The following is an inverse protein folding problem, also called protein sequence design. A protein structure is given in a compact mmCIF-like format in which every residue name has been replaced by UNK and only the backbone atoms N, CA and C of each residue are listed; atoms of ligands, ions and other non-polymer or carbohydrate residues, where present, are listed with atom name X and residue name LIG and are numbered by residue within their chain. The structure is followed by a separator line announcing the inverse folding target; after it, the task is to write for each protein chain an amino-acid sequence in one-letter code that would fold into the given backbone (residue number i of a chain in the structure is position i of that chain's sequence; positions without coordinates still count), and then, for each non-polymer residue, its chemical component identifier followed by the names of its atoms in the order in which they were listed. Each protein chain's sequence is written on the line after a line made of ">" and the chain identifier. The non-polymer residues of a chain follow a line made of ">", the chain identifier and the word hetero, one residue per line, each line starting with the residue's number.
data_IF_519820019306
#
_entry.id   IF_519820019306
#
_cell.length_a   1.000
_cell.length_b   1.000
_cell.length_c   1.000
_cell.angle_alpha   90.00
_cell.angle_beta   90.00
_cell.angle_gamma   90.00
#
_symmetry.space_group_name_H-M   'P 1'
#
loop_
_entity.id
_entity.type
_entity.pdbx_description
1 polymer ?
#
# COMPACT_ATOMS: atom_id res chain seq x y z
N UNK A 1 6.26 -8.49 16.89
CA UNK A 1 5.35 -6.91 16.37
C UNK A 1 3.88 -7.54 16.06
N UNK A 2 2.94 -7.37 17.17
CA UNK A 2 1.28 -7.18 17.35
C UNK A 2 0.84 -6.43 16.49
N UNK A 3 -0.11 -6.70 15.45
CA UNK A 3 -0.60 -5.74 14.53
C UNK A 3 -2.07 -5.24 15.19
N UNK A 4 -2.40 -4.79 15.82
CA UNK A 4 -3.83 -4.42 16.07
C UNK A 4 -4.60 -3.61 15.33
N UNK A 5 -4.23 -2.73 13.88
CA UNK A 5 -5.02 -2.50 13.03
C UNK A 5 -5.68 -3.61 12.20
N UNK A 6 -4.92 -4.80 12.01
CA UNK A 6 -5.60 -5.69 11.12
C UNK A 6 -6.29 -6.81 12.15
N UNK A 7 -6.70 -6.77 13.83
CA UNK A 7 -7.10 -7.61 14.48
C UNK A 7 -8.49 -6.98 14.47
N UNK A 8 -8.46 -5.41 14.77
CA UNK A 8 -9.43 -4.40 14.38
C UNK A 8 -10.61 -4.72 12.93
N UNK A 9 -9.68 -4.51 11.86
CA UNK A 9 -10.43 -4.73 10.58
C UNK A 9 -10.97 -6.12 9.93
N UNK A 10 -10.08 -7.04 10.49
CA UNK A 10 -10.89 -8.39 10.31
C UNK A 10 -11.41 -9.10 11.25
N UNK A 11 -10.89 -9.26 12.32
CA UNK A 11 -11.03 -10.41 13.43
C UNK A 11 -12.18 -9.79 14.25
N UNK A 12 -12.41 -8.51 14.84
CA UNK A 12 -13.20 -7.46 15.48
C UNK A 12 -14.48 -7.64 15.01
N UNK A 13 -15.09 -7.16 13.52
CA UNK A 13 -16.20 -7.67 13.09
C UNK A 13 -16.47 -9.06 13.29
N UNK A 14 -15.26 -9.96 12.76
CA UNK A 14 -16.50 -10.83 12.50
C UNK A 14 -17.03 -11.59 13.41
N UNK A 15 -15.70 -11.56 15.17
CA UNK A 15 -16.08 -11.95 16.01
C UNK A 15 -17.58 -11.24 16.86
N UNK A 16 -17.91 -10.09 16.47
CA UNK A 16 -18.81 -9.55 16.74
C UNK A 16 -20.26 -10.14 15.79
N UNK A 17 -20.22 -10.19 14.51
CA UNK A 17 -21.29 -11.09 13.68
C UNK A 17 -21.34 -12.45 14.04
N UNK A 18 -20.08 -13.69 14.85
CA UNK A 18 -20.31 -14.69 15.43
C UNK A 18 -21.15 -14.58 16.77
N UNK A 19 -21.47 -13.45 17.75
CA UNK A 19 -21.49 -13.26 18.88
C UNK A 19 -23.44 -12.79 18.51
N UNK A 20 -23.56 -12.37 17.47
CA UNK A 20 -24.48 -11.91 17.38
C UNK A 20 -26.01 -12.26 16.07
N UNK A 21 -25.38 -13.41 15.16
CA UNK A 21 -26.28 -14.13 14.12
C UNK A 21 -27.19 -15.37 14.66
N UNK A 22 -27.25 -15.62 16.18
CA UNK A 22 -28.62 -15.55 16.64
C UNK A 22 -29.13 -14.87 18.08
N UNK A 23 -29.45 -14.05 17.85
CA UNK A 23 -30.28 -13.08 18.01
C UNK A 23 -31.80 -13.22 18.24
N UNK A 24 -32.28 -13.83 17.50
CA UNK A 24 -33.61 -14.06 17.16
C UNK A 24 -34.51 -15.35 16.89
N UNK A 25 -33.53 -16.11 16.16
CA UNK A 25 -34.29 -17.37 16.11
C UNK A 25 -33.54 -18.80 16.82
N UNK A 26 -33.03 -18.67 18.05
CA UNK A 26 -32.89 -19.37 19.16
C UNK A 26 -34.31 -19.32 19.97
N UNK A 27 -34.54 -18.21 20.03
CA UNK A 27 -35.94 -17.48 20.71
C UNK A 27 -37.05 -18.21 19.94
N UNK A 28 -36.88 -18.04 19.01
CA UNK A 28 -38.10 -18.59 17.70
C UNK A 28 -38.22 -19.87 17.92
N UNK A 29 -36.97 -20.91 17.91
CA UNK A 29 -37.01 -22.76 18.09
C UNK A 29 -37.02 -22.83 19.51
N UNK A 30 -36.96 -22.07 20.74
CA UNK A 30 -37.00 -22.53 21.58
C UNK A 30 -38.58 -21.82 22.66
N UNK A 31 -39.26 -21.12 21.62
CA UNK A 31 -40.92 -21.01 21.83
C UNK A 31 -40.69 -20.17 23.11
N UNK A 32 -39.67 -19.18 23.57
CA UNK A 32 -39.31 -18.22 24.36
C UNK A 32 -39.75 -16.98 23.88
N UNK A 33 -39.62 -16.70 22.55
CA UNK A 33 -40.30 -15.63 21.95
C UNK A 33 -41.76 -15.30 22.39
N UNK A 34 -42.41 -16.40 22.37
CA UNK A 34 -43.96 -16.27 22.97
C UNK A 34 -44.48 -15.71 24.37
N UNK A 35 -43.75 -16.67 24.99
CA UNK A 35 -43.51 -16.38 26.65
C UNK A 35 -42.97 -14.53 26.58
N UNK A 36 -42.17 -14.39 26.22
CA UNK A 36 -41.50 -12.84 26.33
C UNK A 36 -42.76 -11.64 26.02
N UNK A 37 -43.36 -12.18 24.53
CA UNK A 37 -44.87 -11.26 24.30
C UNK A 37 -45.79 -11.28 25.10
N UNK A 38 -46.15 -12.20 25.77
CA UNK A 38 -47.12 -12.32 26.79
C UNK A 38 -46.85 -11.40 28.17
N UNK A 39 -45.90 -11.23 28.14
CA UNK A 39 -45.47 -10.10 29.05
C UNK A 39 -45.12 -8.49 29.12
N UNK A 40 -45.83 -8.19 27.97
CA UNK A 40 -45.60 -6.83 26.81
C UNK A 40 -44.96 -6.38 27.30
N UNK A 41 -43.60 -6.91 26.89
CA UNK A 41 -42.42 -6.55 26.37
C UNK A 41 -42.41 -6.44 24.94
N UNK A 42 -41.97 -5.31 23.81
CA UNK A 42 -41.70 -5.19 22.69
C UNK A 42 -40.75 -6.10 21.91
N UNK A 43 -41.15 -6.66 21.21
CA UNK A 43 -39.73 -7.33 20.29
C UNK A 43 -38.87 -6.93 19.76
N UNK A 44 -38.62 -5.43 19.04
CA UNK A 44 -37.74 -4.95 19.12
C UNK A 44 -37.18 -4.76 20.27
N UNK A 45 -37.13 -4.07 21.29
CA UNK A 45 -36.63 -3.39 22.57
C UNK A 45 -36.28 -4.59 23.04
N UNK A 46 -36.51 -5.64 23.12
CA UNK A 46 -36.11 -7.06 23.78
C UNK A 46 -34.83 -7.52 22.57
N UNK A 47 -35.19 -7.34 21.38
CA UNK A 47 -33.48 -7.41 20.23
C UNK A 47 -32.71 -6.57 20.49
N UNK A 48 -33.05 -5.42 20.77
CA UNK A 48 -32.01 -4.34 21.05
C UNK A 48 -31.41 -4.83 22.43
N UNK A 49 -31.90 -5.12 23.66
CA UNK A 49 -30.74 -5.34 24.80
C UNK A 49 -30.81 -6.42 24.75
N UNK A 50 -30.99 -7.74 23.78
CA UNK A 50 -29.78 -8.30 24.04
C UNK A 50 -28.66 -8.70 23.09
N UNK A 51 -28.98 -7.73 21.74
CA UNK A 51 -27.95 -7.67 21.57
C UNK A 51 -26.93 -6.42 21.59
N UNK A 52 -27.15 -5.62 22.27
CA UNK A 52 -26.27 -4.53 23.51
C UNK A 52 -25.74 -5.46 24.61
N UNK A 53 -26.24 -6.56 25.33
CA UNK A 53 -25.71 -7.74 26.19
C UNK A 53 -24.31 -8.19 25.62
N UNK A 54 -24.91 -8.74 24.26
CA UNK A 54 -23.84 -9.60 23.82
C UNK A 54 -22.81 -8.86 22.92
N UNK A 55 -22.96 -7.64 22.38
CA UNK A 55 -21.98 -6.90 21.96
C UNK A 55 -20.91 -6.11 22.87
N UNK A 56 -21.69 -5.50 24.19
CA UNK A 56 -20.46 -4.90 24.82
C UNK A 56 -19.48 -6.03 25.88
N UNK A 57 -19.53 -7.47 25.95
CA UNK A 57 -18.17 -7.72 26.26
C UNK A 57 -17.06 -7.25 24.79
N UNK A 58 -17.33 -7.57 23.76
CA UNK A 58 -16.78 -7.73 22.32
C UNK A 58 -16.02 -6.40 22.05
N UNK A 59 -16.97 -5.17 22.48
CA UNK A 59 -16.62 -3.72 22.08
C UNK A 59 -15.54 -3.31 23.42
N UNK A 60 -15.70 -3.47 23.99
CA UNK A 60 -15.16 -3.75 25.86
C UNK A 60 -13.83 -4.14 24.85
N UNK A 61 -13.69 -5.17 24.83
CA UNK A 61 -12.36 -5.92 24.51
C UNK A 61 -11.11 -4.85 23.40
N UNK A 62 -12.19 -4.96 22.49
CA UNK A 62 -11.53 -3.75 21.28
C UNK A 62 -11.26 -2.50 21.91
N UNK A 63 -12.02 -1.86 22.81
CA UNK A 63 -11.62 -0.74 23.15
C UNK A 63 -10.50 -1.04 24.07
N UNK A 64 -10.67 -1.56 25.48
CA UNK A 64 -9.63 -2.30 26.10
C UNK A 64 -8.01 -2.12 25.25
N UNK A 65 -7.90 -3.23 24.31
CA UNK A 65 -6.77 -3.54 23.20
C UNK A 65 -6.85 -2.46 22.84
N UNK A 66 -7.31 -1.09 22.33
CA UNK A 66 -7.25 -0.43 21.54
C UNK A 66 -6.28 0.80 22.53
N UNK A 67 -7.13 0.98 23.75
CA UNK A 67 -6.50 1.54 24.69
C UNK A 67 -5.01 1.04 25.35
N UNK A 68 -4.96 -0.07 25.57
CA UNK A 68 -3.63 -0.62 25.99
C UNK A 68 -2.65 -0.78 24.86
N UNK A 69 -2.93 -0.51 23.35
CA UNK A 69 -1.89 -0.01 22.12
C UNK A 69 -1.33 1.36 22.09
N UNK A 70 -2.16 2.09 22.83
CA UNK A 70 -1.55 3.58 22.66
C UNK A 70 -0.72 4.00 23.60
N UNK A 71 -0.06 4.55 22.94
CA UNK A 71 1.39 5.06 23.67
C UNK A 71 0.95 7.14 24.04
N UNK A 72 2.19 7.08 25.39
CA UNK A 72 1.96 8.11 26.16
C UNK A 72 2.23 9.50 25.03
N UNK A 73 1.59 11.03 25.21
CA UNK A 73 1.78 11.84 24.32
C UNK A 73 1.04 12.06 23.20
N UNK A 74 0.32 11.22 23.02
CA UNK A 74 -0.78 10.72 21.64
C UNK A 74 -2.47 10.79 21.98
N UNK A 75 -2.32 11.53 22.77
CA UNK A 75 -3.99 11.52 23.49
C UNK A 75 -4.98 11.54 22.28
N UNK A 76 -4.97 12.82 21.49
CA UNK A 76 -6.33 12.97 20.40
C UNK A 76 -6.06 11.95 19.21
N UNK A 77 -5.01 11.24 18.89
CA UNK A 77 -4.81 9.62 18.27
C UNK A 77 -5.20 8.81 18.46
N UNK A 78 -5.19 8.48 20.23
CA UNK A 78 -6.38 7.41 20.84
C UNK A 78 -7.61 7.85 21.07
N UNK A 79 -7.50 9.14 21.48
CA UNK A 79 -8.98 9.20 21.23
C UNK A 79 -10.01 8.98 19.83
N UNK A 80 -9.44 9.50 18.96
CA UNK A 80 -9.37 9.50 17.54
C UNK A 80 -9.62 7.88 17.05
N UNK A 81 -9.35 7.30 17.33
CA UNK A 81 -8.83 5.59 17.42
C UNK A 81 -9.87 4.97 17.74
N UNK A 82 -10.18 5.62 19.66
CA UNK A 82 -11.39 4.72 20.13
C UNK A 82 -12.39 5.10 19.68
N UNK A 83 -12.56 6.23 19.08
CA UNK A 83 -14.10 6.56 18.63
C UNK A 83 -14.66 5.97 17.12
N UNK A 84 -12.89 5.52 16.25
CA UNK A 84 -13.41 4.93 14.80
C UNK A 84 -13.54 3.63 15.46
N UNK A 85 -13.34 2.99 16.12
CA UNK A 85 -13.59 1.39 16.90
C UNK A 85 -14.83 1.29 17.19
N UNK A 86 -15.70 2.07 18.20
CA UNK A 86 -16.90 2.56 19.27
C UNK A 86 -17.87 2.47 17.97
N UNK A 87 -17.44 3.68 16.40
CA UNK A 87 -18.37 3.96 15.60
C UNK A 87 -18.15 2.59 14.59
N UNK A 88 -17.30 2.31 14.59
CA UNK A 88 -16.88 0.26 13.45
C UNK A 88 -17.67 -0.38 14.20
N UNK A 89 -17.90 -0.42 15.75
CA UNK A 89 -18.16 -1.92 16.38
C UNK A 89 -20.21 -1.46 16.51
N UNK A 90 -20.55 -0.57 16.29
CA UNK A 90 -22.12 0.34 16.28
C UNK A 90 -22.56 -0.22 15.20
N UNK A 91 -21.87 -0.16 13.85
CA UNK A 91 -22.25 -0.06 12.32
C UNK A 91 -22.33 -1.56 12.21
N UNK A 92 -21.69 -2.62 12.86
CA UNK A 92 -22.06 -3.90 12.52
C UNK A 92 -22.29 -4.12 12.96
N UNK A 93 -22.50 -3.68 14.85
CA UNK A 93 -23.73 -4.78 15.81
C UNK A 93 -25.57 -4.06 15.34
N UNK A 94 -25.61 -2.86 14.60
CA UNK A 94 -26.78 -2.00 13.95
C UNK A 94 -26.96 -3.13 12.97
N UNK A 95 -26.27 -3.21 12.03
CA UNK A 95 -26.09 -4.35 10.63
C UNK A 95 -27.06 -5.89 11.14
N UNK A 96 -26.50 -6.15 12.13
CA UNK A 96 -26.72 -7.71 12.64
C UNK A 96 -27.98 -7.74 13.17
N UNK A 97 -28.50 -6.48 14.28
CA UNK A 97 -29.83 -6.39 14.33
C UNK A 97 -30.66 -6.12 13.29
N UNK A 98 -30.98 -5.62 12.15
CA UNK A 98 -31.08 -5.33 10.87
C UNK A 98 -31.65 -6.45 10.30
N UNK A 99 -30.11 -7.04 9.96
CA UNK A 99 -30.81 -8.54 9.34
C UNK A 99 -31.37 -9.79 10.32
N UNK A 100 -31.30 -9.81 11.92
CA UNK A 100 -31.75 -10.26 12.55
C UNK A 100 -33.59 -10.24 12.54
N UNK A 101 -33.88 -9.77 12.28
CA UNK A 101 -35.20 -8.87 12.54
C UNK A 101 -35.87 -9.03 11.31
N UNK A 102 -35.50 -9.24 10.33
CA UNK A 102 -35.61 -10.27 8.66
C UNK A 102 -35.88 -11.50 8.78
N UNK A 103 -34.34 -11.99 9.24
CA UNK A 103 -34.19 -12.84 9.19
C UNK A 103 -35.43 -14.57 9.84
N UNK A 104 -35.48 -15.19 9.37
CA UNK A 104 -36.17 -16.31 9.28
C UNK A 104 -35.92 -17.73 10.52
N UNK A 105 -34.55 -17.78 9.91
CA UNK A 105 -33.33 -19.04 11.08
C UNK A 105 -31.90 -18.67 11.27
N UNK A 106 -31.65 -18.67 12.54
CA UNK A 106 -30.55 -19.18 12.51
C UNK A 106 -28.92 -18.91 11.57
N UNK A 107 -29.47 -19.93 10.75
CA UNK A 107 -28.88 -19.80 9.32
C UNK A 107 -28.74 -19.35 8.42
N UNK A 108 -29.94 -18.78 8.12
CA UNK A 108 -30.27 -17.60 7.05
C UNK A 108 -29.49 -16.78 7.78
N UNK A 109 -29.72 -16.05 9.10
CA UNK A 109 -29.20 -14.63 9.36
C UNK A 109 -27.45 -14.99 9.50
N UNK A 110 -27.08 -16.16 9.68
CA UNK A 110 -25.55 -16.22 9.64
C UNK A 110 -25.03 -16.22 7.99
N UNK A 111 -25.67 -16.71 7.01
CA UNK A 111 -25.01 -16.58 5.87
C UNK A 111 -25.57 -15.57 5.32
N UNK A 112 -26.55 -14.56 5.85
CA UNK A 112 -26.41 -13.29 5.59
C UNK A 112 -25.57 -11.98 6.08
N UNK A 113 -24.98 -12.75 6.97
CA UNK A 113 -23.95 -11.92 7.74
C UNK A 113 -22.63 -11.77 7.35
N UNK A 114 -22.39 -13.23 7.45
CA UNK A 114 -21.26 -13.76 6.38
C UNK A 114 -21.08 -12.77 4.98
N UNK A 115 -22.24 -13.04 4.13
CA UNK A 115 -21.97 -12.54 2.67
C UNK A 115 -22.14 -10.85 2.83
N UNK A 116 -22.69 -10.00 4.00
CA UNK A 116 -22.67 -8.77 3.42
C UNK A 116 -21.31 -8.86 4.30
N UNK A 117 -20.79 -9.13 5.41
CA UNK A 117 -19.71 -9.01 5.57
C UNK A 117 -18.66 -9.20 4.44
N UNK A 118 -18.40 -10.03 3.56
CA UNK A 118 -17.22 -10.42 2.24
C UNK A 118 -17.99 -9.25 1.30
N UNK A 119 -19.03 -8.73 1.07
CA UNK A 119 -19.80 -8.17 0.08
C UNK A 119 -18.97 -6.61 0.57
N UNK A 120 -19.34 -6.43 1.83
CA UNK A 120 -18.25 -4.86 2.42
C UNK A 120 -16.99 -4.74 2.21
N UNK A 121 -16.47 -6.00 2.72
CA UNK A 121 -14.70 -5.84 3.26
C UNK A 121 -13.65 -6.13 1.90
N UNK A 122 -14.52 -7.14 1.50
CA UNK A 122 -13.52 -7.82 0.10
C UNK A 122 -14.53 -7.40 -1.05
N UNK A 123 -15.74 -6.93 -1.34
CA UNK A 123 -15.94 -6.90 -2.94
C UNK A 123 -15.79 -5.57 -3.08
N UNK A 124 -16.65 -4.95 -2.24
CA UNK A 124 -16.84 -3.20 -2.06
C UNK A 124 -15.44 -2.54 -2.61
N UNK A 125 -14.82 -2.93 -1.95
CA UNK A 125 -13.11 -2.21 -2.10
C UNK A 125 -12.69 -2.13 -3.97
N UNK A 126 -12.94 -3.62 -4.24
CA UNK A 126 -12.61 -4.26 -5.28
C UNK A 126 -13.36 -3.81 -6.40
N UNK A 127 -14.67 -3.34 -6.41
CA UNK A 127 -15.60 -2.65 -7.47
C UNK A 127 -15.64 -0.75 -7.60
N UNK A 128 -14.94 -0.18 -6.38
CA UNK A 128 -14.70 0.73 -5.99
C UNK A 128 -13.31 0.96 -6.98
N UNK A 129 -12.45 0.55 -6.33
CA UNK A 129 -11.35 0.49 -7.63
C UNK A 129 -11.20 0.12 -9.31
N UNK A 130 -12.22 -0.81 -9.68
CA UNK A 130 -12.99 -1.22 -10.99
C UNK A 130 -13.40 0.22 -11.76
N UNK A 131 -14.49 1.04 -10.56
CA UNK A 131 -15.31 1.71 -11.39
C UNK A 131 -14.41 2.76 -11.09
N UNK A 132 -13.60 3.63 -10.48
CA UNK A 132 -12.56 4.15 -10.37
C UNK A 132 -11.34 4.75 -11.51
N UNK A 133 -11.27 3.72 -11.81
CA UNK A 133 -9.97 2.93 -13.41
C UNK A 133 -11.02 2.96 -14.53
N UNK A 134 -12.21 2.86 -14.09
CA UNK A 134 -13.20 3.12 -15.86
C UNK A 134 -13.40 4.57 -15.93
N UNK A 135 -13.84 5.35 -14.62
CA UNK A 135 -13.99 7.38 -14.67
C UNK A 135 -12.65 7.75 -14.84
N UNK A 136 -12.12 6.98 -14.19
CA UNK A 136 -10.63 8.08 -14.54
C UNK A 136 -9.29 6.99 -15.37
N UNK A 137 -9.83 6.67 -16.49
CA UNK A 137 -8.58 6.09 -17.44
C UNK A 137 -7.13 6.65 -17.28
N UNK A 138 -6.17 5.75 -16.31
CA UNK A 138 -4.87 5.94 -15.94
C UNK A 138 -4.16 6.32 -17.48
N UNK A 139 -3.90 7.59 -17.63
CA UNK A 139 -3.11 7.97 -18.82
C UNK A 139 -2.35 6.73 -19.18
N UNK A 140 -2.00 5.91 -19.92
CA UNK A 140 -0.91 4.91 -20.52
C UNK A 140 0.31 5.25 -20.59
N UNK A 141 0.63 4.55 -19.20
CA UNK A 141 2.32 4.79 -18.90
C UNK A 141 3.21 5.36 -19.67
N UNK A 142 3.55 6.73 -20.43
CA UNK A 142 4.87 6.93 -21.64
C UNK A 142 5.36 5.58 -21.40
N UNK A 143 5.50 4.65 -22.29
CA UNK A 143 6.56 3.66 -22.58
C UNK A 143 7.69 4.32 -22.16
N UNK A 144 8.48 4.12 -21.56
CA UNK A 144 10.02 4.12 -20.81
C UNK A 144 11.06 3.84 -21.95
N UNK A 145 10.42 5.01 -23.11
CA UNK A 145 11.53 5.00 -24.26
C UNK A 145 12.61 4.68 -24.04
N UNK A 146 13.37 3.58 -24.11
CA UNK A 146 14.75 3.66 -24.09
C UNK A 146 15.25 4.13 -25.34
N UNK A 147 15.52 5.51 -25.14
CA UNK A 147 16.24 6.31 -25.69
C UNK A 147 17.39 5.71 -25.77
N UNK A 148 18.16 4.88 -26.36
CA UNK A 148 19.55 4.57 -26.71
C UNK A 148 20.29 6.02 -27.10
N UNK A 149 20.78 6.89 -26.00
CA UNK A 149 21.76 7.92 -26.26
C UNK A 149 22.69 7.37 -26.71
N UNK A 150 23.15 7.52 -27.92
CA UNK A 150 24.45 6.44 -28.93
C UNK A 150 25.02 7.97 -28.71
N UNK A 151 25.91 7.84 -27.78
CA UNK A 151 26.72 8.59 -26.75
C UNK A 151 27.93 7.75 -26.00
N UNK A 152 28.77 7.12 -26.39
CA UNK A 152 29.67 5.96 -26.69
C UNK A 152 30.10 6.62 -25.12
N UNK A 153 30.16 6.18 -24.17
CA UNK A 153 30.92 6.66 -22.76
C UNK A 153 32.41 6.65 -23.70
N UNK A 154 32.85 8.25 -23.66
CA UNK A 154 34.62 7.92 -23.64
C UNK A 154 34.95 6.74 -22.44
N UNK A 155 35.60 6.06 -22.10
CA UNK A 155 35.95 5.30 -21.34
C UNK A 155 37.20 5.56 -21.00
N UNK A 156 37.87 6.74 -20.16
CA UNK A 156 38.78 6.89 -19.59
C UNK A 156 39.74 6.12 -18.94
N UNK A 157 40.58 5.72 -19.74
CA UNK A 157 41.84 5.00 -18.91
C UNK A 157 42.49 5.63 -18.44
N UNK A 158 42.22 5.73 -17.21
CA UNK A 158 43.53 6.74 -16.23
C UNK A 158 44.66 5.52 -16.11
N UNK A 159 45.98 6.06 -16.62
CA UNK A 159 46.94 4.71 -15.84
C UNK A 159 47.24 5.78 -14.95
N UNK A 160 47.92 5.17 -13.83
CA UNK A 160 48.40 5.37 -12.44
C UNK A 160 49.25 6.34 -12.62
N UNK A 161 50.25 6.67 -13.56
CA UNK A 161 51.19 7.70 -13.46
C UNK A 161 51.57 7.82 -15.25
N UNK A 162 50.88 8.99 -15.74
CA UNK A 162 51.10 9.42 -17.04
C UNK A 162 50.11 10.18 -18.10
N UNK A 163 51.06 11.20 -18.98
CA UNK A 163 49.48 12.35 -19.47
C UNK A 163 48.63 11.41 -20.31
N UNK A 164 47.45 11.51 -19.87
CA UNK A 164 46.23 11.29 -20.53
C UNK A 164 46.51 11.17 -21.96
N UNK A 165 46.80 10.30 -23.25
CA UNK A 165 46.67 10.17 -24.44
C UNK A 165 44.92 9.82 -24.97
N UNK A 166 44.55 11.25 -25.59
CA UNK A 166 43.26 11.03 -25.93
C UNK A 166 43.01 9.91 -27.51
N UNK A 167 43.40 8.34 -26.98
CA UNK A 167 43.09 8.31 -28.66
C UNK A 167 41.92 8.66 -29.36
N UNK A 168 42.23 9.05 -30.66
CA UNK A 168 41.11 9.20 -31.91
C UNK A 168 40.71 8.00 -32.75
N UNK A 169 39.81 7.68 -32.70
CA UNK A 169 38.90 6.33 -33.32
C UNK A 169 39.52 6.11 -34.67
N UNK A 170 39.84 7.62 -35.46
CA UNK A 170 39.86 6.88 -36.98
C UNK A 170 41.07 6.35 -37.29
N UNK A 171 41.96 6.35 -35.91
CA UNK A 171 43.89 5.83 -36.51
C UNK A 171 43.44 4.12 -36.44
N UNK A 172 44.46 4.26 -37.50
CA UNK A 172 44.30 2.74 -38.13
C UNK A 172 44.84 1.35 -37.31
N UNK A 173 43.74 0.60 -37.55
CA UNK A 173 43.67 -0.62 -36.65
C UNK A 173 45.16 -1.41 -35.97
N UNK A 174 45.82 -1.23 -36.82
CA UNK A 174 47.15 -1.68 -36.70
C UNK A 174 47.79 -1.39 -35.57
N UNK A 175 47.54 0.15 -35.11
CA UNK A 175 48.40 0.52 -34.21
C UNK A 175 47.90 0.37 -32.78
N UNK A 176 46.16 0.20 -33.13
CA UNK A 176 45.39 -0.32 -31.29
C UNK A 176 45.93 -1.68 -31.43
N UNK A 177 46.05 -2.66 -32.29
CA UNK A 177 46.38 -3.96 -32.25
C UNK A 177 48.07 -4.38 -31.49
N UNK A 178 48.62 -3.53 -31.48
CA UNK A 178 50.04 -3.04 -31.07
C UNK A 178 50.22 -2.76 -29.54
N UNK A 179 49.15 -1.63 -29.24
CA UNK A 179 49.16 -0.69 -28.24
C UNK A 179 48.72 -2.15 -26.97
N UNK A 180 47.64 -3.16 -27.39
CA UNK A 180 47.04 -4.11 -26.91
C UNK A 180 48.06 -5.11 -26.32
N UNK A 181 49.34 -5.70 -27.26
CA UNK A 181 49.65 -6.66 -27.09
C UNK A 181 51.17 -6.19 -26.49
N UNK A 182 51.16 -5.01 -25.30
CA UNK A 182 52.87 -4.79 -24.52
C UNK A 182 54.02 -5.21 -25.69
N UNK A 183 54.23 -4.81 -26.31
CA UNK A 183 55.22 -5.21 -27.17
C UNK A 183 56.63 -4.28 -26.89
N UNK A 184 57.78 -4.52 -25.92
CA UNK A 184 59.04 -4.09 -25.79
C UNK A 184 59.76 -2.94 -26.61
N UNK A 185 59.50 -3.35 -27.49
CA UNK A 185 60.62 -2.77 -28.69
C UNK A 185 60.19 -1.39 -29.20
N UNK A 186 58.79 -0.50 -28.56
CA UNK A 186 59.02 0.97 -28.99
C UNK A 186 59.60 2.09 -28.39
N UNK A 187 60.97 2.13 -28.43
CA UNK A 187 61.81 3.15 -27.89
C UNK A 187 61.34 4.59 -28.04
N UNK A 188 60.51 5.28 -27.76
CA UNK A 188 60.33 6.58 -28.11
C UNK A 188 61.68 7.12 -28.64
N UNK A 189 61.68 7.40 -29.69
CA UNK A 189 62.65 8.56 -30.26
C UNK A 189 62.33 9.76 -30.07
N UNK A 190 62.23 10.68 -28.58
CA UNK A 190 62.48 11.88 -28.09
C UNK A 190 62.73 13.17 -29.02
N UNK A 191 62.67 14.01 -29.91
CA UNK A 191 63.36 14.95 -30.09
C UNK A 191 62.70 15.94 -29.00
N UNK A 192 64.17 16.52 -28.62
CA UNK A 192 64.10 17.68 -27.93
C UNK A 192 63.62 18.92 -28.36
N UNK A 193 63.57 19.86 -26.97
CA UNK A 193 62.33 21.12 -27.44
C UNK A 193 63.08 22.38 -28.14
N UNK A 194 62.69 22.93 -28.75
CA UNK A 194 63.21 24.49 -29.48
C UNK A 194 61.53 25.28 -28.93
N UNK A 195 61.66 26.13 -28.56
CA UNK A 195 61.29 27.82 -28.35
C UNK A 195 60.19 27.91 -29.08
N UNK A 196 59.30 29.22 -28.47
CA UNK A 196 58.97 29.99 -28.02
C UNK A 196 57.79 30.75 -29.50
N UNK A 197 56.80 30.62 -29.57
CA UNK A 197 56.15 32.52 -29.91
C UNK A 197 54.78 32.50 -29.23
N UNK A 198 54.46 33.36 -27.94
CA UNK A 198 53.83 34.77 -28.31
C UNK A 198 52.72 34.57 -29.16
N UNK A 199 51.46 35.35 -28.19
CA UNK A 199 50.34 35.97 -28.65
C UNK A 199 48.59 35.71 -28.49
N UNK A 200 47.95 36.26 -28.31
CA UNK A 200 46.79 36.56 -27.43
C UNK A 200 45.58 36.05 -28.06
N UNK A 201 44.34 36.15 -27.15
CA UNK A 201 43.51 35.75 -27.34
C UNK A 201 42.24 36.81 -28.40
N UNK A 202 41.48 35.70 -29.40
CA UNK A 202 40.24 36.48 -30.47
C UNK A 202 39.38 35.78 -30.36
N UNK A 203 38.44 36.29 -29.89
CA UNK A 203 36.89 35.47 -29.95
C UNK A 203 36.03 36.07 -31.15
N UNK A 204 35.97 35.25 -31.81
CA UNK A 204 35.33 35.02 -33.24
C UNK A 204 33.65 34.64 -32.89
N UNK A 205 32.68 35.35 -32.15
CA UNK A 205 31.29 34.97 -32.28
C UNK A 205 30.71 34.24 -33.91
N UNK A 206 30.05 33.34 -33.69
CA UNK A 206 28.92 33.22 -34.78
C UNK A 206 27.63 32.52 -34.26
N UNK A 207 26.78 32.97 -33.97
CA UNK A 207 25.16 32.47 -33.70
C UNK A 207 25.01 31.48 -34.82
N UNK A 208 24.30 30.63 -34.50
CA UNK A 208 22.99 30.19 -35.40
C UNK A 208 22.13 29.54 -34.64
N UNK A 209 20.29 29.84 -35.21
CA UNK A 209 19.31 29.88 -34.22
C UNK A 209 18.85 28.34 -35.00
#
# INVERSE_FOLDING_TARGET
>A
RFDLAFVIIWLYPLFLLAFLYDLMAGDRESGTLRLALSQGISPAGWLCRRALARSLPVLGLALVATLLAGSAGYELRLAVALAVVLIYGLFWATLAVAINAVSTSAASAASTLGAAWVALVLVAPTLINLAAESLYPTPSRPEPRVTCSRTPPARSCSAPFGPSIVANPRSNPKLLQRCLLGWPSFRARVPTPIAAATSPPTARSRFCN
#
